data_IF_903660038793
#
_entry.id   IF_903660038793
#
_cell.length_a   1.000
_cell.length_b   1.000
_cell.length_c   1.000
_cell.angle_alpha   90.00
_cell.angle_beta   90.00
_cell.angle_gamma   90.00
#
_symmetry.space_group_name_H-M   'P 1'
#
loop_
_entity.id
_entity.type
_entity.pdbx_description
1 polymer ?
#
# COMPACT_ATOMS: atom_id res chain seq x y z
N UNK A 1 -29.35 9.91 30.32
CA UNK A 1 -27.56 9.67 29.98
C UNK A 1 -27.03 9.01 28.99
N UNK A 2 -27.19 9.72 27.66
CA UNK A 2 -26.68 9.14 26.24
C UNK A 2 -25.59 8.69 26.46
N UNK A 3 -25.47 7.26 26.11
CA UNK A 3 -24.36 6.02 25.81
C UNK A 3 -23.95 6.68 24.81
N UNK A 4 -23.36 8.40 24.08
CA UNK A 4 -22.97 8.78 23.24
C UNK A 4 -22.00 7.59 22.58
N UNK A 5 -21.99 7.02 21.64
CA UNK A 5 -21.33 5.94 21.18
C UNK A 5 -20.14 6.02 20.89
N UNK A 6 -19.00 5.59 21.41
CA UNK A 6 -17.80 5.51 20.89
C UNK A 6 -17.40 5.56 19.12
N UNK A 7 -17.37 6.90 18.71
CA UNK A 7 -17.31 6.89 17.33
C UNK A 7 -15.60 6.30 16.82
N UNK A 8 -15.27 5.41 16.90
CA UNK A 8 -14.43 4.83 16.88
C UNK A 8 -13.74 5.26 15.04
N UNK A 9 -12.89 6.09 15.68
CA UNK A 9 -12.50 7.01 14.44
C UNK A 9 -11.22 6.19 13.67
N UNK A 10 -12.15 4.79 13.17
CA UNK A 10 -10.77 4.70 11.36
C UNK A 10 -10.57 5.52 10.53
N UNK A 11 -10.44 6.53 10.53
CA UNK A 11 -9.82 7.21 9.56
C UNK A 11 -8.12 7.03 9.49
N UNK A 12 -8.17 5.93 8.64
CA UNK A 12 -7.04 5.50 7.71
C UNK A 12 -7.03 6.50 6.94
N UNK A 13 -6.55 7.55 6.68
CA UNK A 13 -5.95 8.24 5.02
C UNK A 13 -5.96 7.05 4.02
N UNK A 14 -6.47 7.82 2.75
CA UNK A 14 -5.33 7.34 1.29
C UNK A 14 -4.13 7.58 1.30
N UNK A 15 -3.39 8.48 2.25
CA UNK A 15 -2.31 8.76 2.27
C UNK A 15 -1.34 8.34 3.12
N UNK A 16 -1.92 7.99 4.32
CA UNK A 16 -1.40 7.17 5.26
C UNK A 16 -1.44 5.66 4.60
N UNK A 17 -2.37 5.04 4.32
CA UNK A 17 -2.52 3.40 3.28
C UNK A 17 -1.27 3.34 2.35
N UNK A 18 -1.03 4.63 1.48
CA UNK A 18 0.52 4.75 0.49
C UNK A 18 1.62 4.95 1.14
N UNK A 19 2.02 5.75 2.30
CA UNK A 19 3.26 5.18 3.04
C UNK A 19 3.29 3.43 3.15
N UNK A 20 2.28 3.39 4.45
CA UNK A 20 2.53 2.03 4.48
C UNK A 20 2.89 0.93 3.43
N UNK A 21 1.91 1.05 2.29
CA UNK A 21 2.08 -0.12 0.71
C UNK A 21 3.80 0.53 0.61
N UNK A 22 3.97 1.39 0.31
CA UNK A 22 5.61 1.62 -0.27
C UNK A 22 6.56 1.00 0.93
N UNK A 23 6.43 1.17 2.15
CA UNK A 23 7.19 0.74 3.38
C UNK A 23 7.23 -0.44 2.96
N UNK A 24 6.28 -0.73 2.89
CA UNK A 24 5.78 -2.81 3.13
C UNK A 24 6.86 -3.01 2.05
N UNK A 25 6.71 -2.45 0.52
CA UNK A 25 6.91 -2.95 -0.55
C UNK A 25 8.80 -2.80 -0.54
N UNK A 26 9.23 -1.75 0.00
CA UNK A 26 10.84 -1.43 0.02
C UNK A 26 11.40 -2.86 1.43
N UNK A 27 10.85 -3.28 1.93
CA UNK A 27 10.76 -4.17 2.55
C UNK A 27 10.69 -5.20 2.29
N UNK A 28 9.54 -5.85 1.81
CA UNK A 28 9.49 -7.44 1.43
C UNK A 28 9.92 -7.39 -0.23
N UNK A 29 10.45 -6.21 -1.00
CA UNK A 29 10.82 -6.48 -2.30
C UNK A 29 9.87 -6.82 -3.47
N UNK A 30 9.29 -8.46 -3.23
CA UNK A 30 8.63 -9.08 -3.64
C UNK A 30 7.57 -9.96 -2.82
N UNK A 31 5.59 -9.60 -3.31
CA UNK A 31 5.00 -9.98 -2.26
C UNK A 31 3.62 -10.30 -3.13
N UNK A 32 2.51 -11.02 -2.94
CA UNK A 32 1.41 -11.02 -3.15
C UNK A 32 0.46 -9.83 -2.49
N UNK A 33 -0.76 -9.26 -3.28
CA UNK A 33 -1.67 -8.61 -2.69
C UNK A 33 -2.51 -9.17 -1.04
N UNK A 34 -2.70 -10.70 -1.11
CA UNK A 34 -2.87 -11.38 -0.11
C UNK A 34 -2.27 -11.48 1.00
N UNK A 35 -0.68 -11.26 0.99
CA UNK A 35 0.13 -11.39 1.50
C UNK A 35 0.35 -10.26 2.91
N UNK A 36 0.10 -8.88 2.07
CA UNK A 36 -0.01 -7.58 2.56
C UNK A 36 -1.35 -7.41 3.52
N UNK A 37 -1.90 -8.41 3.34
CA UNK A 37 -3.94 -8.25 3.78
C UNK A 37 -4.02 -9.42 4.97
N UNK A 38 -2.57 -10.09 5.57
CA UNK A 38 -2.75 -10.97 6.13
C UNK A 38 -3.19 -10.62 8.16
N UNK A 39 -3.52 -9.72 7.96
CA UNK A 39 -3.96 -9.17 9.30
C UNK A 39 -5.75 -9.06 9.72
N UNK A 40 -6.38 -9.69 8.89
CA UNK A 40 -7.75 -9.08 9.05
C UNK A 40 -8.33 -8.59 8.90
N UNK A 41 -8.32 -7.81 7.30
CA UNK A 41 -8.49 -6.50 7.12
C UNK A 41 -10.06 -6.11 7.09
N UNK A 42 -10.51 -4.89 7.32
CA UNK A 42 -11.85 -4.42 7.14
C UNK A 42 -12.10 -4.50 5.34
N UNK A 43 -12.86 -4.58 4.99
CA UNK A 43 -13.48 -4.50 3.22
C UNK A 43 -13.00 -3.45 3.54
N UNK A 44 -12.92 -2.07 3.93
CA UNK A 44 -12.65 -0.41 3.50
C UNK A 44 -10.92 -0.17 3.29
N UNK A 45 -10.46 -1.36 4.00
CA UNK A 45 -8.90 -1.29 4.42
C UNK A 45 -8.42 -2.11 3.31
N UNK A 46 -9.30 -2.77 2.33
CA UNK A 46 -8.98 -3.73 1.26
C UNK A 46 -8.97 -3.47 0.14
N UNK A 47 -10.29 -2.23 -0.07
CA UNK A 47 -10.22 -0.99 -1.03
C UNK A 47 -9.38 -0.16 -0.99
N UNK A 48 -9.41 0.45 0.24
CA UNK A 48 -8.45 1.56 0.10
C UNK A 48 -6.31 1.28 0.02
N UNK A 49 -5.99 -0.17 0.30
CA UNK A 49 -5.54 -0.52 -0.35
C UNK A 49 -4.68 -1.24 -1.60
N UNK A 50 -6.16 -1.46 -2.64
CA UNK A 50 -6.21 -1.52 -3.62
C UNK A 50 -5.98 -0.41 -4.42
N UNK A 51 -6.86 0.84 -4.00
CA UNK A 51 -6.83 2.25 -4.70
C UNK A 51 -4.97 2.37 -4.30
N UNK A 52 -4.64 2.28 -3.40
CA UNK A 52 -3.12 2.74 -2.92
C UNK A 52 -2.01 1.97 -4.21
N UNK A 53 -2.29 0.66 -4.20
CA UNK A 53 -1.52 -0.19 -5.27
C UNK A 53 -1.69 0.64 -6.30
N UNK A 54 -2.48 0.93 -6.70
CA UNK A 54 -3.50 1.73 -8.40
C UNK A 54 -2.49 2.87 -8.80
N UNK A 55 -2.25 3.41 -7.60
CA UNK A 55 -1.66 4.96 -7.80
C UNK A 55 -0.29 4.92 -7.86
N UNK A 56 0.88 3.96 -6.82
CA UNK A 56 2.20 3.61 -7.09
C UNK A 56 2.42 2.96 -8.30
N UNK A 57 1.49 2.35 -8.84
CA UNK A 57 2.11 1.90 -10.23
C UNK A 57 1.77 2.72 -11.44
N UNK A 58 0.98 3.70 -11.40
CA UNK A 58 0.94 4.91 -11.86
C UNK A 58 2.12 5.90 -12.26
N UNK A 59 2.64 6.09 -10.96
CA UNK A 59 3.78 6.99 -10.76
C UNK A 59 5.03 5.71 -10.89
N UNK A 60 4.76 4.36 -11.33
CA UNK A 60 5.78 3.55 -11.86
C UNK A 60 7.00 3.12 -10.57
N UNK A 61 6.25 3.07 -9.34
CA UNK A 61 7.39 2.57 -7.98
C UNK A 61 7.09 0.95 -8.05
N UNK A 62 5.99 0.60 -8.47
CA UNK A 62 5.21 -0.89 -8.29
C UNK A 62 5.28 -1.72 -9.67
N UNK A 63 5.75 -2.34 -9.90
CA UNK A 63 5.46 -3.23 -10.92
C UNK A 63 4.68 -4.76 -10.52
N UNK A 64 3.40 -4.55 -11.17
CA UNK A 64 2.18 -6.27 -10.78
C UNK A 64 2.31 -7.17 -11.80
N UNK A 65 1.96 -8.38 -11.57
CA UNK A 65 2.02 -9.52 -12.03
C UNK A 65 0.21 -9.85 -12.06
N UNK A 66 -0.62 -9.97 -12.82
CA UNK A 66 -2.17 -10.53 -12.21
C UNK A 66 -2.25 -11.51 -13.48
N UNK A 67 -2.62 -13.26 -13.39
CA UNK A 67 -2.99 -13.57 -14.64
C UNK A 67 -4.09 -13.65 -14.88
N UNK A 68 -5.14 -13.95 -14.49
CA UNK A 68 -7.01 -13.69 -14.81
C UNK A 68 -7.42 -12.63 -13.69
N UNK A 69 -8.61 -12.00 -14.24
CA UNK A 69 -9.56 -11.97 -13.15
C UNK A 69 -9.77 -12.30 -11.88
N UNK A 70 -9.74 -11.44 -10.63
CA UNK A 70 -10.18 -11.96 -9.83
C UNK A 70 -8.56 -13.24 -8.76
N UNK A 71 -8.03 -13.64 -9.27
CA UNK A 71 -6.66 -14.39 -9.40
C UNK A 71 -5.95 -13.15 -8.47
N UNK A 72 -4.70 -13.74 -7.67
CA UNK A 72 -4.09 -13.12 -6.82
C UNK A 72 -2.86 -12.23 -8.02
N UNK A 73 -2.51 -10.84 -6.88
CA UNK A 73 -1.92 -9.72 -7.30
C UNK A 73 -0.52 -9.86 -7.11
N UNK A 74 0.43 -10.64 -8.01
CA UNK A 74 1.69 -10.30 -7.42
C UNK A 74 2.58 -9.13 -7.34
N UNK A 75 2.82 -8.28 -6.81
CA UNK A 75 3.67 -7.30 -6.57
C UNK A 75 5.37 -7.31 -6.28
N UNK A 76 5.70 -6.39 -7.06
CA UNK A 76 7.61 -6.09 -7.11
C UNK A 76 7.81 -4.66 -6.76
N UNK A 77 8.61 -4.07 -6.04
CA UNK A 77 9.30 -3.05 -5.51
C UNK A 77 10.05 -2.54 -6.48
N UNK A 78 9.50 -1.91 -7.41
CA UNK A 78 10.72 -0.61 -8.34
C UNK A 78 11.94 -0.23 -7.51
N UNK A 79 13.04 -0.87 -7.30
CA UNK A 79 14.13 -0.02 -6.78
C UNK A 79 14.74 1.45 -7.52
N UNK A 80 14.05 1.53 -9.38
CA UNK A 80 14.71 2.47 -10.54
C UNK A 80 14.23 3.39 -10.10
N UNK A 81 13.05 3.84 -9.85
CA UNK A 81 12.31 4.85 -10.00
C UNK A 81 12.90 6.10 -8.18
N UNK A 82 13.43 7.04 -8.96
CA UNK A 82 14.34 7.97 -8.39
C UNK A 82 12.60 9.05 -8.44
N UNK A 83 12.96 9.56 -6.25
CA UNK A 83 12.01 10.74 -7.10
C UNK A 83 12.69 11.99 -7.56
N UNK A 84 12.00 12.68 -8.49
CA UNK A 84 12.72 13.96 -8.92
C UNK A 84 12.31 14.55 -7.18
N UNK A 85 13.45 14.90 -6.35
CA UNK A 85 13.55 16.32 -5.66
C UNK A 85 13.71 15.70 -3.95
N UNK A 86 14.16 14.13 -4.14
CA UNK A 86 14.68 14.04 -2.54
C UNK A 86 15.89 13.92 -2.76
N UNK A 87 17.27 14.82 -2.46
CA UNK A 87 18.46 14.73 -1.85
C UNK A 87 18.35 13.60 -0.83
N UNK A 88 18.69 12.32 -1.50
CA UNK A 88 19.22 11.07 -0.21
C UNK A 88 20.69 11.78 0.41
N UNK A 89 20.86 11.94 1.72
CA UNK A 89 22.06 12.50 2.49
C UNK A 89 22.60 10.73 2.15
N UNK A 90 24.14 11.52 1.37
CA UNK A 90 24.75 10.25 1.74
C UNK A 90 25.21 9.74 3.32
N UNK A 91 24.74 8.96 3.61
CA UNK A 91 25.30 8.19 4.57
C UNK A 91 27.15 7.85 4.24
N UNK A 92 28.57 9.05 4.71
CA UNK A 92 29.12 9.05 5.39
C UNK A 92 29.70 7.41 6.13
#
# INVERSE_FOLDING_TARGET
RSKFGKIEKESVTLADRMLFIEEYAMLHQKFSFRQMLESQPSKTMIIVSFLGILELMKVGKLKIVQENIFDDIYITYDNTVKYEGEIIPSSE
#
